data_IF_393578792605
#
_entry.id   IF_393578792605
#
_cell.length_a   1.000
_cell.length_b   1.000
_cell.length_c   1.000
_cell.angle_alpha   90.00
_cell.angle_beta   90.00
_cell.angle_gamma   90.00
#
_symmetry.space_group_name_H-M   'P 1'
#
loop_
_entity.id
_entity.type
_entity.pdbx_description
1 polymer ?
#
# COMPACT_ATOMS: atom_id res chain seq x y z
N UNK A 1 -9.04 28.49 -48.35
CA UNK A 1 -8.24 28.46 -47.67
C UNK A 1 -7.91 27.90 -46.89
N UNK A 2 -7.20 26.94 -46.71
CA UNK A 2 -6.19 25.93 -45.57
C UNK A 2 -5.50 26.95 -44.84
N UNK A 3 -5.58 26.67 -43.59
CA UNK A 3 -4.86 27.85 -42.36
C UNK A 3 -4.62 26.08 -41.33
N UNK A 4 -3.73 25.49 -41.85
CA UNK A 4 -3.11 24.28 -40.75
C UNK A 4 -1.30 24.67 -40.05
N UNK A 5 -2.05 24.96 -38.39
CA UNK A 5 -1.09 24.83 -37.56
C UNK A 5 -0.62 23.68 -36.85
N UNK A 6 -0.91 22.79 -37.04
CA UNK A 6 -0.85 21.38 -36.65
C UNK A 6 0.79 21.10 -37.25
N UNK A 7 1.73 21.44 -36.92
CA UNK A 7 3.47 21.06 -36.85
C UNK A 7 3.52 19.49 -37.13
N UNK A 8 2.77 18.54 -37.61
CA UNK A 8 3.09 17.14 -37.76
C UNK A 8 4.82 17.20 -37.86
N UNK A 9 4.70 16.17 -37.12
CA UNK A 9 6.49 15.27 -36.91
C UNK A 9 6.13 14.30 -37.27
N UNK A 10 6.42 13.44 -38.40
CA UNK A 10 6.38 11.51 -38.60
C UNK A 10 7.02 11.46 -37.32
N UNK A 11 6.06 9.92 -36.50
CA UNK A 11 7.04 8.84 -35.72
C UNK A 11 8.18 8.62 -36.36
N UNK A 12 9.52 8.40 -35.58
CA UNK A 12 10.34 7.73 -36.56
C UNK A 12 11.06 6.27 -35.33
N UNK A 13 11.10 5.56 -35.59
CA UNK A 13 11.29 3.92 -35.13
C UNK A 13 12.13 3.02 -36.10
N UNK A 14 13.65 2.81 -35.28
CA UNK A 14 14.08 1.95 -36.01
C UNK A 14 14.14 0.54 -36.09
N UNK A 15 13.65 -0.02 -37.22
CA UNK A 15 13.44 -1.49 -37.37
C UNK A 15 14.82 -1.96 -36.54
N UNK A 16 15.06 -3.10 -35.87
CA UNK A 16 15.66 -3.91 -35.39
C UNK A 16 14.73 -5.63 -35.35
N UNK A 17 15.45 -6.30 -36.91
CA UNK A 17 14.80 -7.81 -36.84
C UNK A 17 15.09 -8.86 -35.45
N UNK A 18 16.62 -8.40 -35.03
CA UNK A 18 16.63 -9.05 -34.05
C UNK A 18 16.04 -9.42 -33.03
N UNK A 19 16.07 -8.05 -32.33
CA UNK A 19 15.05 -7.80 -31.56
C UNK A 19 13.90 -8.50 -31.51
N UNK A 20 13.04 -8.03 -32.57
CA UNK A 20 11.84 -8.37 -32.55
C UNK A 20 11.60 -9.85 -32.86
N UNK A 21 12.45 -10.70 -33.39
CA UNK A 21 12.60 -12.04 -33.55
C UNK A 21 12.82 -12.55 -32.29
N UNK A 22 13.65 -11.89 -31.83
CA UNK A 22 13.46 -12.46 -29.74
C UNK A 22 12.52 -12.02 -28.88
N UNK A 23 12.13 -11.17 -29.56
CA UNK A 23 11.26 -10.68 -28.57
C UNK A 23 9.55 -11.39 -28.87
N UNK A 24 9.50 -11.50 -30.19
CA UNK A 24 7.94 -12.70 -30.33
C UNK A 24 8.19 -14.05 -30.44
N UNK A 25 9.57 -14.67 -30.25
CA UNK A 25 9.82 -15.64 -30.62
C UNK A 25 9.53 -16.24 -31.45
N UNK A 26 10.09 -15.99 -33.06
CA UNK A 26 9.77 -16.21 -34.66
C UNK A 26 10.81 -15.89 -35.22
N UNK A 27 11.42 -16.36 -36.78
CA UNK A 27 12.34 -16.02 -37.49
C UNK A 27 11.78 -15.37 -38.79
N UNK A 28 11.47 -14.06 -38.95
CA UNK A 28 10.81 -13.58 -39.55
C UNK A 28 12.08 -12.72 -40.72
N UNK A 29 12.21 -12.61 -42.00
CA UNK A 29 13.52 -11.98 -42.21
C UNK A 29 13.18 -10.27 -42.44
N UNK A 30 13.80 -9.40 -42.34
CA UNK A 30 13.95 -8.15 -42.54
C UNK A 30 13.32 -7.65 -43.62
N UNK A 31 13.38 -8.17 -44.91
CA UNK A 31 12.79 -8.16 -46.29
C UNK A 31 11.26 -8.57 -46.12
N UNK A 32 10.98 -9.42 -45.22
CA UNK A 32 9.48 -9.77 -44.88
C UNK A 32 8.99 -8.68 -44.24
N UNK A 33 9.57 -8.20 -42.78
CA UNK A 33 8.88 -7.20 -42.10
C UNK A 33 8.80 -5.79 -42.79
N UNK A 34 9.57 -5.83 -43.30
CA UNK A 34 9.40 -4.52 -44.35
C UNK A 34 8.24 -4.35 -45.13
N UNK A 35 7.88 -5.09 -45.95
CA UNK A 35 7.09 -5.95 -46.81
C UNK A 35 5.45 -5.81 -45.62
N UNK A 36 5.84 -6.26 -44.75
CA UNK A 36 4.20 -6.09 -43.89
C UNK A 36 4.05 -4.06 -43.42
N UNK A 37 5.04 -3.93 -42.93
CA UNK A 37 5.17 -2.41 -42.87
C UNK A 37 4.91 -1.89 -43.85
N UNK A 38 5.66 -1.92 -45.12
CA UNK A 38 5.03 -0.61 -46.29
C UNK A 38 3.59 -0.88 -46.70
N UNK A 39 2.83 -2.44 -46.53
CA UNK A 39 1.33 -2.65 -46.73
C UNK A 39 0.78 -2.16 -45.24
N UNK A 40 0.78 -1.78 -44.40
CA UNK A 40 0.92 -1.15 -43.52
C UNK A 40 0.66 0.31 -43.44
N UNK A 41 1.30 0.94 -44.64
CA UNK A 41 1.15 2.46 -45.03
C UNK A 41 2.44 3.24 -44.33
N UNK A 42 3.42 2.51 -43.93
CA UNK A 42 4.84 3.07 -43.35
C UNK A 42 5.68 3.37 -44.81
N UNK A 43 6.15 4.19 -44.57
CA UNK A 43 7.70 3.60 -45.99
C UNK A 43 9.48 3.69 -44.40
N UNK A 44 10.24 3.40 -45.40
CA UNK A 44 11.43 3.19 -45.24
C UNK A 44 12.28 4.27 -45.52
N UNK A 45 13.51 4.41 -44.34
CA UNK A 45 14.47 5.63 -44.90
C UNK A 45 15.88 4.50 -43.98
N UNK A 46 16.57 4.24 -44.77
CA UNK A 46 17.55 2.86 -44.63
C UNK A 46 16.49 1.85 -43.57
N UNK A 47 17.62 2.01 -42.46
CA UNK A 47 16.37 0.97 -40.80
C UNK A 47 15.43 2.04 -40.24
N UNK A 48 15.49 3.21 -40.59
CA UNK A 48 14.26 4.38 -39.92
C UNK A 48 12.91 4.10 -40.63
N UNK A 49 11.85 3.12 -39.67
CA UNK A 49 10.30 3.38 -40.48
C UNK A 49 9.78 4.36 -40.05
N UNK A 50 9.54 5.12 -40.85
CA UNK A 50 8.32 6.67 -40.69
C UNK A 50 6.94 6.06 -40.88
N UNK A 51 6.38 6.43 -39.58
CA UNK A 51 5.25 5.81 -39.21
C UNK A 51 4.51 6.82 -40.06
N UNK A 52 2.75 6.39 -40.81
CA UNK A 52 2.05 7.57 -41.00
C UNK A 52 1.35 8.00 -40.17
N UNK A 53 0.87 9.24 -40.72
CA UNK A 53 -0.16 10.66 -39.56
C UNK A 53 -1.15 9.50 -39.08
N UNK A 54 -1.81 8.65 -39.59
CA UNK A 54 -2.98 8.08 -39.35
C UNK A 54 -2.76 6.90 -38.39
N UNK A 55 -1.49 6.19 -37.54
CA UNK A 55 -1.42 5.48 -37.19
C UNK A 55 -0.82 5.56 -35.69
N UNK A 56 -1.20 6.25 -35.11
CA UNK A 56 -0.61 7.46 -33.95
C UNK A 56 -0.35 6.54 -32.66
N UNK A 57 -1.07 5.33 -33.18
CA UNK A 57 -0.45 4.11 -32.26
C UNK A 57 1.06 3.51 -32.45
N UNK A 58 1.61 3.45 -32.94
CA UNK A 58 2.95 3.24 -33.66
C UNK A 58 3.92 4.21 -32.92
N UNK A 59 4.69 3.91 -31.66
CA UNK A 59 5.08 4.83 -31.47
C UNK A 59 6.75 4.31 -30.58
N UNK A 60 6.10 2.66 -30.29
CA UNK A 60 7.78 2.60 -29.93
C UNK A 60 7.89 0.74 -30.91
N UNK A 61 9.06 0.31 -30.41
CA UNK A 61 9.34 -0.87 -31.50
C UNK A 61 8.85 -2.05 -31.08
N UNK A 62 7.79 -1.97 -30.32
CA UNK A 62 6.73 -3.39 -29.53
C UNK A 62 5.78 -3.17 -30.25
N UNK A 63 5.04 -1.68 -30.85
CA UNK A 63 4.21 -1.98 -31.47
C UNK A 63 4.48 -2.28 -32.88
N UNK A 64 5.61 -2.27 -33.35
CA UNK A 64 6.31 -2.66 -34.57
C UNK A 64 6.33 -3.44 -34.84
N UNK A 65 6.80 -4.73 -33.16
CA UNK A 65 7.07 -6.05 -33.36
C UNK A 65 5.29 -6.43 -33.29
N UNK A 66 4.28 -6.15 -32.48
CA UNK A 66 2.86 -6.45 -32.31
C UNK A 66 2.72 -6.73 -34.04
N UNK A 67 2.46 -5.24 -34.77
CA UNK A 67 2.51 -5.73 -36.64
C UNK A 67 2.70 -6.96 -37.40
N UNK A 68 3.85 -7.10 -36.80
CA UNK A 68 4.49 -8.08 -37.84
C UNK A 68 4.16 -9.54 -36.99
N UNK A 69 4.02 -9.62 -35.73
CA UNK A 69 3.83 -10.76 -35.52
C UNK A 69 1.76 -10.87 -35.81
N UNK A 70 1.27 -10.25 -36.01
CA UNK A 70 -0.06 -10.31 -36.21
C UNK A 70 -0.40 -10.39 -37.76
N UNK A 71 1.04 -9.95 -38.52
CA UNK A 71 0.44 -10.53 -39.79
C UNK A 71 1.46 -11.53 -40.51
N UNK A 72 2.24 -11.99 -39.52
CA UNK A 72 2.85 -13.18 -39.67
C UNK A 72 2.31 -14.03 -39.29
N UNK A 73 1.23 -14.11 -38.01
CA UNK A 73 0.26 -15.09 -37.97
C UNK A 73 0.33 -15.88 -36.63
N UNK A 74 -0.13 -15.29 -35.38
CA UNK A 74 -0.13 -15.46 -34.02
C UNK A 74 -0.59 -17.47 -33.97
N UNK A 75 -0.82 -17.97 -34.92
CA UNK A 75 -1.48 -19.45 -35.13
C UNK A 75 -0.17 -19.73 -35.51
N UNK A 76 1.29 -19.21 -35.92
CA UNK A 76 2.95 -19.78 -36.19
C UNK A 76 3.81 -19.14 -35.42
N UNK A 77 3.16 -18.68 -34.60
CA UNK A 77 3.97 -18.72 -33.10
C UNK A 77 4.03 -19.69 -32.23
N UNK A 78 5.11 -20.45 -32.22
CA UNK A 78 5.49 -21.75 -31.57
C UNK A 78 5.10 -21.42 -29.73
N UNK A 79 4.20 -22.42 -29.47
CA UNK A 79 3.71 -22.32 -28.23
C UNK A 79 5.43 -22.79 -26.88
N UNK A 80 6.13 -22.07 -26.41
CA UNK A 80 7.04 -22.85 -25.15
C UNK A 80 6.51 -22.92 -24.04
N UNK A 81 6.86 -24.29 -23.56
CA UNK A 81 7.24 -24.37 -21.62
C UNK A 81 7.40 -22.99 -21.05
N UNK A 82 7.02 -22.87 -20.14
CA UNK A 82 7.88 -21.98 -18.72
C UNK A 82 8.77 -22.89 -18.53
N UNK A 83 10.50 -21.98 -18.91
CA UNK A 83 11.34 -22.97 -18.42
C UNK A 83 12.10 -21.98 -17.11
N UNK A 84 12.24 -22.25 -16.23
CA UNK A 84 12.71 -22.03 -14.76
C UNK A 84 12.58 -22.75 -13.97
N UNK A 85 13.12 -22.47 -12.64
CA UNK A 85 13.60 -23.40 -11.19
C UNK A 85 13.18 -21.87 -9.98
N UNK A 86 12.42 -20.90 -11.06
CA UNK A 86 11.71 -19.87 -9.58
C UNK A 86 10.48 -20.60 -9.39
N UNK A 87 10.58 -21.21 -7.83
CA UNK A 87 9.33 -21.23 -7.58
C UNK A 87 8.56 -19.86 -6.64
N UNK A 88 7.59 -20.12 -6.94
CA UNK A 88 6.71 -18.82 -6.26
C UNK A 88 6.87 -18.97 -5.05
N UNK A 89 7.42 -17.74 -3.98
CA UNK A 89 7.40 -17.55 -2.48
C UNK A 89 6.88 -16.67 -1.49
N UNK A 90 6.39 -16.40 -0.03
CA UNK A 90 6.02 -15.37 -0.16
C UNK A 90 7.70 -14.64 0.51
N UNK A 91 8.08 -13.33 -0.12
CA UNK A 91 8.99 -12.39 0.48
C UNK A 91 9.02 -12.37 2.31
N UNK A 92 10.37 -12.24 2.83
CA UNK A 92 10.44 -12.42 4.69
C UNK A 92 9.58 -11.48 4.63
N UNK A 93 8.85 -10.21 4.26
CA UNK A 93 8.12 -9.42 5.23
C UNK A 93 6.68 -9.75 4.71
N UNK A 94 6.09 -10.09 3.99
CA UNK A 94 4.79 -11.28 3.59
C UNK A 94 4.84 -12.20 4.50
N UNK A 95 6.05 -12.95 4.93
CA UNK A 95 5.94 -14.20 5.78
C UNK A 95 5.25 -13.16 7.42
N UNK A 96 6.02 -12.17 7.67
CA UNK A 96 5.73 -11.50 8.84
C UNK A 96 4.40 -11.01 8.62
N UNK A 97 3.73 -10.44 7.86
CA UNK A 97 2.36 -10.07 7.94
C UNK A 97 1.21 -11.08 8.29
N UNK A 98 2.00 -12.50 7.39
CA UNK A 98 1.01 -13.61 7.72
C UNK A 98 1.25 -13.77 9.66
N UNK A 99 2.37 -14.22 9.88
CA UNK A 99 2.65 -14.34 11.16
C UNK A 99 1.88 -13.14 12.03
N UNK A 100 1.92 -12.13 11.76
CA UNK A 100 1.54 -11.02 12.11
C UNK A 100 0.06 -11.03 12.89
N UNK A 101 -1.01 -11.77 10.79
CA UNK A 101 -2.52 -12.12 11.05
C UNK A 101 -2.45 -12.96 11.85
N UNK A 102 -2.24 -14.06 11.76
CA UNK A 102 -2.22 -15.28 12.11
C UNK A 102 -2.23 -15.28 13.78
N UNK A 103 -1.25 -14.74 13.86
CA UNK A 103 -1.69 -14.75 15.66
C UNK A 103 -2.38 -13.75 16.67
N UNK A 104 -2.68 -12.73 15.77
CA UNK A 104 -3.43 -11.81 16.17
C UNK A 104 -5.20 -12.55 15.94
N UNK A 105 -5.53 -13.58 15.28
CA UNK A 105 -6.63 -14.15 14.93
C UNK A 105 -6.58 -15.22 15.92
N UNK A 106 -5.41 -16.12 16.06
CA UNK A 106 -5.93 -16.94 17.33
C UNK A 106 -5.54 -16.41 18.90
N UNK A 107 -5.68 -15.43 19.12
CA UNK A 107 -5.87 -14.71 20.04
C UNK A 107 -7.53 -14.19 20.50
N UNK A 108 -7.96 -14.60 19.03
CA UNK A 108 -9.39 -14.09 19.31
C UNK A 108 -9.59 -12.86 18.54
N UNK A 109 -8.94 -12.22 17.65
CA UNK A 109 -9.20 -10.51 17.32
C UNK A 109 -9.92 -11.21 16.02
N UNK A 110 -10.53 -9.71 15.45
CA UNK A 110 -11.13 -9.79 14.48
C UNK A 110 -10.65 -8.82 13.47
N UNK A 111 -10.06 -9.52 12.29
CA UNK A 111 -9.16 -8.51 10.94
C UNK A 111 -10.64 -7.74 10.45
N UNK A 112 -10.18 -6.59 10.05
CA UNK A 112 -10.71 -5.11 9.81
C UNK A 112 -10.27 -4.38 8.51
N UNK A 113 -10.66 -3.72 7.54
CA UNK A 113 -10.06 -3.04 6.55
C UNK A 113 -11.67 -1.76 6.01
N UNK A 114 -10.20 -1.09 6.44
CA UNK A 114 -11.08 0.43 6.60
C UNK A 114 -10.36 1.13 5.36
N UNK A 115 -11.58 2.80 4.82
CA UNK A 115 -10.80 3.07 4.16
C UNK A 115 -9.45 4.00 4.49
N UNK A 116 -8.25 4.20 3.66
CA UNK A 116 -7.44 5.13 3.63
C UNK A 116 -7.63 6.75 3.59
N UNK A 117 -8.99 6.86 3.22
CA UNK A 117 -9.18 8.37 3.16
C UNK A 117 -10.58 8.65 3.74
N UNK A 118 -10.16 9.74 4.45
CA UNK A 118 -10.94 10.44 6.17
C UNK A 118 -11.25 11.88 5.82
N UNK A 119 -12.14 11.86 6.53
CA UNK A 119 -12.57 13.94 6.87
C UNK A 119 -11.09 13.92 7.89
N UNK A 120 -10.46 15.13 7.16
CA UNK A 120 -10.10 15.86 8.33
C UNK A 120 -10.59 16.57 9.72
N UNK A 121 -11.60 16.35 9.43
CA UNK A 121 -12.02 16.50 11.15
C UNK A 121 -12.41 15.04 11.79
N UNK A 122 -11.85 14.13 11.19
CA UNK A 122 -11.47 13.15 12.85
C UNK A 122 -10.24 13.68 13.50
N UNK A 123 -9.33 14.09 13.08
CA UNK A 123 -8.11 14.90 14.05
C UNK A 123 -8.85 15.50 15.27
N UNK A 124 -9.76 16.22 15.22
CA UNK A 124 -10.87 16.54 15.90
C UNK A 124 -11.22 15.79 16.92
N UNK A 125 -11.95 15.00 16.54
CA UNK A 125 -12.21 13.57 16.86
C UNK A 125 -11.79 12.70 18.21
N UNK A 126 -10.03 13.07 17.79
CA UNK A 126 -9.11 12.43 18.33
C UNK A 126 -8.27 13.25 19.06
N UNK A 127 -8.95 14.73 19.50
CA UNK A 127 -7.96 15.59 20.41
C UNK A 127 -6.71 15.83 19.95
N UNK A 128 -6.12 15.56 18.64
CA UNK A 128 -5.09 16.18 18.08
C UNK A 128 -4.91 17.66 18.32
N UNK A 129 -3.68 17.89 18.80
CA UNK A 129 -3.70 19.72 18.95
C UNK A 129 -3.56 20.28 17.16
N UNK A 130 -3.68 21.82 17.24
CA UNK A 130 -3.86 21.62 15.47
C UNK A 130 -3.01 22.17 15.26
N UNK A 131 -1.82 22.24 16.03
CA UNK A 131 -0.32 22.89 15.90
C UNK A 131 0.14 21.10 14.95
N UNK A 132 -0.43 19.93 15.43
CA UNK A 132 -0.05 18.88 14.92
C UNK A 132 0.63 18.26 13.65
N UNK A 133 1.79 17.89 13.72
CA UNK A 133 2.32 17.40 11.86
C UNK A 133 1.51 16.76 11.81
N UNK A 134 0.76 15.69 12.62
CA UNK A 134 -0.45 14.48 11.93
C UNK A 134 -1.51 15.36 11.21
N UNK A 135 -1.85 16.35 11.42
CA UNK A 135 -3.14 17.22 10.80
C UNK A 135 -2.66 17.80 9.21
N UNK A 136 -1.19 17.35 8.57
CA UNK A 136 -0.73 17.83 7.53
C UNK A 136 -0.79 16.22 6.79
N UNK A 137 -2.17 16.64 6.03
CA UNK A 137 -2.35 15.03 5.26
C UNK A 137 -2.00 15.53 3.42
N UNK A 138 -2.13 14.61 3.10
CA UNK A 138 -1.87 14.53 1.61
C UNK A 138 -3.92 14.54 0.69
N UNK A 139 -3.97 15.92 0.22
CA UNK A 139 -5.42 16.37 -0.07
C UNK A 139 -6.29 15.57 -1.30
N UNK A 140 -7.28 14.75 -1.92
CA UNK A 140 -7.15 14.04 -2.81
C UNK A 140 -7.60 14.90 -4.04
N UNK A 141 -7.59 15.26 -5.00
CA UNK A 141 -7.92 16.52 -6.08
C UNK A 141 -9.04 16.23 -6.49
N UNK A 142 -10.15 14.82 -6.41
CA UNK A 142 -11.38 14.87 -6.98
C UNK A 142 -11.93 13.86 -5.46
N UNK A 143 -12.26 14.82 -4.50
CA UNK A 143 -13.03 13.44 -3.71
C UNK A 143 -13.96 13.17 -3.85
N UNK A 144 -15.08 12.12 -3.58
CA UNK A 144 -16.06 11.99 -3.48
C UNK A 144 -16.78 12.69 -2.16
N UNK A 145 -16.39 12.92 -1.30
CA UNK A 145 -16.78 14.35 -0.54
C UNK A 145 -15.89 14.03 0.58
N UNK A 146 -16.66 15.49 1.71
CA UNK A 146 -15.60 15.79 2.25
C UNK A 146 -15.04 14.56 3.61
N UNK A 147 -15.89 13.40 4.15
CA UNK A 147 -15.39 12.18 4.54
C UNK A 147 -14.54 11.44 3.79
N UNK A 148 -13.92 11.97 2.61
CA UNK A 148 -12.82 10.95 1.89
C UNK A 148 -11.96 11.91 1.19
N UNK A 149 -12.19 13.48 2.02
CA UNK A 149 -11.07 13.82 1.13
C UNK A 149 -9.46 14.28 1.41
N UNK A 150 -9.01 13.64 2.45
CA UNK A 150 -7.60 13.47 2.74
C UNK A 150 -7.17 12.10 3.22
N UNK A 151 -5.96 11.77 2.62
CA UNK A 151 -5.68 10.46 3.12
C UNK A 151 -4.94 10.51 4.76
N UNK A 152 -5.12 9.72 5.53
CA UNK A 152 -4.74 9.54 6.80
C UNK A 152 -3.65 9.29 7.24
N UNK A 153 -2.88 10.18 8.08
CA UNK A 153 -1.86 10.11 8.71
C UNK A 153 -1.34 9.31 9.70
N UNK A 154 -2.91 9.00 10.26
CA UNK A 154 -2.88 8.18 11.84
C UNK A 154 -4.13 6.87 11.80
N UNK A 155 -4.37 5.70 11.80
CA UNK A 155 -5.31 4.78 11.64
C UNK A 155 -6.13 4.95 12.99
N UNK A 156 -6.05 5.66 14.06
CA UNK A 156 -7.01 5.51 15.27
C UNK A 156 -8.33 6.13 15.15
N UNK A 157 -8.23 7.17 13.93
CA UNK A 157 -9.81 7.73 13.76
C UNK A 157 -10.61 6.39 13.21
N UNK A 158 -10.31 5.67 12.03
CA UNK A 158 -10.64 4.90 11.35
C UNK A 158 -10.99 3.71 12.68
N UNK A 159 -10.30 2.96 13.06
CA UNK A 159 -10.34 2.30 14.24
C UNK A 159 -11.57 2.60 15.17
N UNK A 160 -11.55 3.48 15.84
CA UNK A 160 -12.59 4.04 16.58
C UNK A 160 -14.11 4.43 15.61
N UNK A 161 -13.90 4.87 14.14
CA UNK A 161 -15.02 4.65 14.14
C UNK A 161 -16.11 2.99 13.70
N UNK A 162 -15.10 2.33 13.66
CA UNK A 162 -15.32 0.58 13.42
C UNK A 162 -15.98 0.34 14.49
N UNK A 163 -14.98 0.76 15.67
CA UNK A 163 -15.64 0.71 17.61
C UNK A 163 -16.90 0.85 17.61
N UNK A 164 -17.27 2.58 17.16
CA UNK A 164 -18.04 2.99 17.52
C UNK A 164 -19.57 2.40 16.96
N UNK A 165 -19.54 2.18 15.49
CA UNK A 165 -20.39 1.38 14.89
C UNK A 165 -20.57 0.08 15.33
N UNK A 166 -20.13 -0.95 16.01
CA UNK A 166 -20.28 -2.23 16.38
C UNK A 166 -21.04 -2.04 17.34
N UNK A 167 -21.98 -2.78 17.82
CA UNK A 167 -22.67 -2.44 18.96
C UNK A 167 -22.98 -3.99 19.54
N UNK A 168 -21.88 -4.83 19.76
CA UNK A 168 -21.82 -5.81 20.21
C UNK A 168 -21.58 -5.29 22.66
N UNK A 169 -21.99 -6.30 22.51
CA UNK A 169 -21.11 -6.06 24.09
C UNK A 169 -19.87 -6.22 24.24
N UNK A 170 -18.92 -6.90 23.88
CA UNK A 170 -17.54 -6.60 23.48
C UNK A 170 -17.39 -6.73 21.73
N UNK A 171 -16.08 -6.25 21.63
CA UNK A 171 -15.08 -6.47 20.63
C UNK A 171 -13.71 -6.87 20.90
N UNK A 172 -12.69 -7.22 20.38
CA UNK A 172 -11.36 -7.26 19.78
C UNK A 172 -10.89 -7.41 18.03
N UNK A 173 -10.49 -6.03 17.33
CA UNK A 173 -10.64 -6.05 16.53
C UNK A 173 -8.82 -5.62 16.07
N UNK A 174 -8.48 -6.22 15.00
CA UNK A 174 -6.73 -5.04 14.53
C UNK A 174 -7.40 -5.04 12.95
N UNK A 175 -6.21 -4.13 12.68
CA UNK A 175 -5.73 -3.57 11.00
C UNK A 175 -4.55 -3.33 10.63
N UNK A 176 -3.96 -4.19 9.89
CA UNK A 176 -2.60 -4.06 8.98
C UNK A 176 -3.09 -2.41 8.31
N UNK A 177 -2.83 -1.53 8.07
CA UNK A 177 -3.07 -0.66 7.37
C UNK A 177 -2.19 0.46 7.14
N UNK A 178 -1.96 0.92 5.75
CA UNK A 178 -1.45 2.43 5.58
C UNK A 178 -1.37 4.06 6.33
N UNK A 179 -0.33 4.29 6.81
CA UNK A 179 -0.57 5.82 7.32
C UNK A 179 0.31 6.41 6.59
N UNK A 180 -0.15 7.23 5.98
CA UNK A 180 0.81 8.23 4.36
C UNK A 180 1.06 9.60 5.49
N UNK A 181 2.16 9.62 5.20
CA UNK A 181 3.27 11.00 5.90
C UNK A 181 3.30 11.82 4.60
N UNK A 182 3.17 12.72 4.36
CA UNK A 182 3.82 14.11 3.53
C UNK A 182 5.18 13.97 3.54
N UNK A 183 6.36 14.03 2.55
CA UNK A 183 7.53 14.64 2.68
C UNK A 183 7.37 15.42 1.77
N UNK A 184 8.58 17.22 2.28
CA UNK A 184 8.46 17.88 1.89
C UNK A 184 9.41 18.12 0.63
N UNK A 185 8.78 18.30 -0.55
CA UNK A 185 9.85 18.27 -1.81
C UNK A 185 9.65 16.86 -2.62
N UNK A 186 8.52 15.83 -1.63
CA UNK A 186 8.26 14.74 -2.65
C UNK A 186 7.03 15.06 -3.29
N UNK A 187 6.15 14.22 -4.03
CA UNK A 187 5.37 14.18 -4.41
C UNK A 187 4.49 13.34 -4.29
N UNK A 188 5.06 12.27 -3.98
CA UNK A 188 4.30 11.23 -2.71
C UNK A 188 5.04 11.12 -1.78
N UNK A 189 3.51 10.50 -0.62
CA UNK A 189 3.85 10.31 0.22
C UNK A 189 4.55 9.12 1.44
N UNK A 190 5.42 9.04 2.65
CA UNK A 190 5.85 8.09 3.11
C UNK A 190 4.71 6.93 3.55
N UNK A 191 4.69 5.72 3.10
CA UNK A 191 3.75 5.13 3.25
C UNK A 191 4.30 4.30 4.27
N UNK A 192 3.60 4.16 5.58
CA UNK A 192 4.36 3.40 7.54
C UNK A 192 2.97 2.40 7.05
N UNK A 193 3.21 0.90 7.08
CA UNK A 193 2.72 0.06 7.63
C UNK A 193 2.64 0.05 9.43
N UNK A 194 1.04 -0.07 9.59
CA UNK A 194 1.16 0.01 10.91
C UNK A 194 -0.08 -1.27 11.35
N UNK A 195 0.07 -1.59 12.33
CA UNK A 195 -1.22 -2.96 13.32
C UNK A 195 -1.61 -1.74 14.23
N UNK A 196 -3.10 -1.50 14.14
CA UNK A 196 -4.19 -1.11 15.20
C UNK A 196 -4.87 -2.37 16.05
N UNK A 197 -4.60 -2.53 16.72
CA UNK A 197 -5.42 -3.07 17.87
C UNK A 197 -6.39 -2.05 18.46
N UNK A 198 -8.05 -2.53 18.14
CA UNK A 198 -8.74 -1.83 19.00
C UNK A 198 -9.89 -2.58 19.88
N UNK A 199 -10.11 -2.71 21.09
CA UNK A 199 -10.81 -3.27 22.32
C UNK A 199 -11.78 -2.66 22.99
N UNK A 200 -13.09 -3.37 23.12
CA UNK A 200 -13.40 -2.66 24.06
C UNK A 200 -14.52 -3.65 24.61
N UNK A 201 -15.31 -3.14 26.38
CA UNK A 201 -16.41 -4.33 26.49
C UNK A 201 -15.71 -4.96 27.77
N UNK A 202 -16.83 -5.51 28.42
CA UNK A 202 -16.49 -5.69 29.91
C UNK A 202 -14.82 -7.03 30.12
N UNK A 203 -15.21 -7.64 29.49
CA UNK A 203 -13.72 -8.55 28.96
C UNK A 203 -12.66 -8.16 28.33
N UNK A 204 -12.06 -6.87 28.23
CA UNK A 204 -11.14 -6.27 28.00
C UNK A 204 -10.74 -5.14 28.91
N UNK A 205 -9.70 -5.41 29.19
CA UNK A 205 -8.59 -3.94 29.91
C UNK A 205 -7.77 -4.02 29.64
N UNK A 206 -6.80 -2.87 29.83
CA UNK A 206 -4.90 -2.36 29.38
C UNK A 206 -4.03 -3.85 29.86
N UNK A 207 -4.48 -4.38 30.75
CA UNK A 207 -3.41 -5.64 30.71
C UNK A 207 -4.54 -7.33 29.81
N UNK A 208 -5.36 -7.02 29.38
CA UNK A 208 -5.89 -7.88 28.36
C UNK A 208 -5.13 -7.56 27.10
N UNK A 209 -5.16 -6.33 26.61
CA UNK A 209 -4.35 -5.65 25.30
C UNK A 209 -3.01 -5.64 25.52
N UNK A 210 -2.39 -5.59 26.58
CA UNK A 210 -1.18 -5.81 26.56
C UNK A 210 -0.67 -7.57 27.02
N UNK A 211 -1.41 -8.57 27.10
CA UNK A 211 -0.84 -9.79 27.19
C UNK A 211 -1.03 -9.96 25.42
N UNK A 212 -1.99 -9.43 24.68
CA UNK A 212 -2.06 -9.72 22.73
C UNK A 212 -0.35 -8.90 22.29
N UNK A 213 -0.35 -8.03 22.95
CA UNK A 213 0.68 -7.33 22.58
C UNK A 213 1.83 -8.07 23.00
N UNK A 214 2.02 -8.35 23.89
CA UNK A 214 3.22 -9.45 24.33
C UNK A 214 3.66 -10.85 23.82
N UNK A 215 1.93 -11.12 23.45
CA UNK A 215 2.11 -12.39 22.64
C UNK A 215 2.82 -12.64 21.23
N UNK A 216 1.78 -11.25 21.14
CA UNK A 216 2.95 -11.04 19.80
C UNK A 216 4.34 -10.84 19.44
N UNK A 217 4.93 -10.21 20.63
CA UNK A 217 6.27 -9.92 20.25
C UNK A 217 7.14 -11.52 20.42
N UNK A 218 6.44 -12.37 21.30
CA UNK A 218 7.36 -13.36 21.65
C UNK A 218 7.07 -14.30 20.58
N UNK A 219 5.73 -14.48 19.57
CA UNK A 219 5.78 -14.82 18.13
C UNK A 219 6.90 -14.17 17.30
N UNK A 220 7.42 -13.34 17.23
CA UNK A 220 8.08 -12.85 17.15
C UNK A 220 9.49 -12.93 17.06
N UNK A 221 9.97 -13.33 18.34
CA UNK A 221 10.79 -13.35 18.84
C UNK A 221 11.96 -12.61 19.65
N UNK A 222 10.99 -11.16 19.61
CA UNK A 222 11.31 -9.82 20.09
C UNK A 222 11.40 -10.26 21.44
N UNK A 223 12.45 -10.27 22.19
CA UNK A 223 13.06 -10.55 23.78
C UNK A 223 13.33 -9.12 24.68
N UNK A 224 13.64 -7.83 23.91
CA UNK A 224 14.36 -7.64 25.60
C UNK A 224 13.30 -5.68 25.50
N UNK A 225 11.69 -6.77 25.56
CA UNK A 225 10.71 -5.68 25.46
C UNK A 225 10.78 -4.50 27.07
N UNK A 226 11.30 -3.16 26.64
CA UNK A 226 10.96 -2.36 27.24
C UNK A 226 9.38 -1.68 27.56
N UNK A 227 8.63 -1.59 28.45
CA UNK A 227 6.82 -0.43 28.91
C UNK A 227 7.00 0.51 29.65
N UNK A 228 7.08 1.48 28.82
CA UNK A 228 7.39 2.49 29.49
C UNK A 228 5.91 3.73 29.73
N UNK A 229 5.94 4.05 30.77
CA UNK A 229 4.62 5.25 30.86
C UNK A 229 4.77 6.50 30.28
N UNK A 230 3.62 6.81 29.55
CA UNK A 230 3.15 7.48 28.45
C UNK A 230 2.43 8.56 28.56
N UNK A 231 1.97 9.84 28.94
CA UNK A 231 1.20 11.10 28.95
C UNK A 231 0.87 12.05 27.87
N UNK A 232 1.72 11.90 26.97
CA UNK A 232 2.08 13.07 25.76
C UNK A 232 1.02 12.73 24.92
N UNK A 233 0.54 11.52 24.50
CA UNK A 233 -0.33 11.35 23.43
C UNK A 233 -1.30 11.82 23.34
N UNK A 234 -2.25 12.81 22.81
CA UNK A 234 -3.76 13.27 22.94
C UNK A 234 -4.67 12.51 22.86
N UNK A 235 -5.13 11.34 22.64
CA UNK A 235 -5.93 10.27 21.85
C UNK A 235 -5.76 9.35 23.10
N UNK A 236 -5.42 9.10 24.05
CA UNK A 236 -4.51 8.40 25.22
C UNK A 236 -5.06 8.93 26.37
N UNK A 237 -5.60 8.21 27.10
CA UNK A 237 -5.57 8.94 28.73
C UNK A 237 -4.51 8.50 29.38
N UNK A 238 -3.80 9.74 30.01
CA UNK A 238 -2.43 10.29 30.33
C UNK A 238 -1.54 9.25 31.52
N UNK A 239 -3.00 8.61 32.09
CA UNK A 239 -2.45 7.45 33.37
C UNK A 239 -2.38 6.03 33.16
N UNK A 240 -2.58 5.98 31.61
CA UNK A 240 -3.15 4.33 31.46
C UNK A 240 -2.81 3.73 29.76
N UNK A 241 -1.39 5.02 29.62
CA UNK A 241 -0.44 4.95 28.08
C UNK A 241 0.51 4.31 28.49
N UNK A 242 1.13 3.52 27.59
CA UNK A 242 2.54 2.77 27.38
C UNK A 242 2.96 2.96 26.17
N UNK A 243 4.48 3.08 26.23
CA UNK A 243 5.57 3.05 24.70
C UNK A 243 6.09 1.77 24.89
N UNK A 244 6.26 1.11 23.69
CA UNK A 244 6.64 -0.33 23.74
C UNK A 244 8.15 -0.10 23.00
N UNK A 245 9.67 -0.25 23.45
CA UNK A 245 10.33 -0.13 22.94
C UNK A 245 11.34 -1.67 23.01
N UNK A 246 12.12 -1.43 22.33
CA UNK A 246 12.80 -2.70 22.21
C UNK A 246 14.37 -2.37 22.08
N UNK A 247 15.44 -2.70 22.89
CA UNK A 247 16.40 -2.16 22.25
C UNK A 247 16.91 -0.66 22.01
N UNK A 248 15.97 0.48 22.60
CA UNK A 248 15.84 1.52 22.08
C UNK A 248 15.33 2.12 21.13
N UNK A 249 14.60 1.06 20.35
CA UNK A 249 13.77 1.53 19.62
C UNK A 249 12.17 1.67 19.57
N UNK A 250 11.88 2.22 19.64
CA UNK A 250 9.76 2.88 19.91
C UNK A 250 9.71 1.57 18.58
N UNK A 251 8.54 0.61 19.39
CA UNK A 251 7.63 -0.32 18.65
C UNK A 251 6.12 0.04 18.41
N UNK A 252 5.87 1.03 18.92
CA UNK A 252 4.51 2.00 19.30
C UNK A 252 4.17 2.22 20.61
N UNK A 253 2.79 2.67 20.43
CA UNK A 253 2.50 2.84 21.72
C UNK A 253 0.49 1.69 22.25
N UNK A 254 0.33 2.16 23.18
CA UNK A 254 -1.19 1.20 23.08
C UNK A 254 -1.47 1.92 25.05
N UNK A 255 -2.97 1.86 25.14
CA UNK A 255 -3.70 2.58 26.06
C UNK A 255 -5.26 2.24 25.99
N UNK A 256 -5.29 2.75 27.19
CA UNK A 256 -6.56 3.54 27.19
C UNK A 256 -7.36 4.52 26.70
N UNK A 257 -7.94 4.95 25.49
CA UNK A 257 -8.10 5.92 24.76
C UNK A 257 -9.04 7.00 25.62
N UNK A 258 -8.33 8.05 25.80
CA UNK A 258 -9.02 9.17 26.56
C UNK A 258 -10.52 9.37 26.17
N UNK A 259 -11.67 9.68 27.50
CA UNK A 259 -12.65 9.63 27.90
C UNK A 259 -13.26 11.00 26.62
N UNK A 260 -12.76 11.74 26.51
CA UNK A 260 -13.38 12.89 25.82
C UNK A 260 -13.00 12.20 24.45
N UNK A 261 -12.28 11.69 23.56
CA UNK A 261 -12.31 10.72 22.17
C UNK A 261 -13.73 9.56 22.30
N UNK A 262 -13.71 8.50 23.29
CA UNK A 262 -14.85 8.12 23.46
C UNK A 262 -16.16 8.35 23.40
N UNK A 263 -16.62 9.56 24.00
CA UNK A 263 -17.50 10.45 24.24
C UNK A 263 -17.65 11.01 22.74
N UNK A 264 -16.40 11.65 21.99
CA UNK A 264 -16.66 12.21 20.46
C UNK A 264 -17.09 11.36 19.38
N UNK A 265 -16.90 10.26 19.48
CA UNK A 265 -17.05 9.19 18.92
C UNK A 265 -19.10 8.28 19.75
N UNK A 266 -19.63 8.53 20.46
CA UNK A 266 -20.31 8.20 21.01
C UNK A 266 -20.33 7.05 21.64
N UNK A 267 -19.14 6.51 22.26
CA UNK A 267 -18.42 5.21 23.10
C UNK A 267 -19.19 5.60 24.40
N UNK A 268 -19.46 4.51 24.79
CA UNK A 268 -20.23 4.89 26.54
C UNK A 268 -19.08 3.98 27.55
N UNK A 269 -18.82 3.21 26.94
CA UNK A 269 -17.10 2.30 27.57
C UNK A 269 -16.20 2.92 27.05
N UNK A 270 -15.27 1.74 28.34
CA UNK A 270 -13.58 2.01 28.11
C UNK A 270 -13.27 1.59 26.59
N UNK A 271 -12.66 2.44 25.77
CA UNK A 271 -11.62 1.35 24.55
C UNK A 271 -10.11 1.54 25.08
N UNK A 272 -9.69 0.59 24.70
CA UNK A 272 -8.18 0.59 24.67
C UNK A 272 -7.73 0.04 23.10
N UNK A 273 -6.89 0.70 22.58
CA UNK A 273 -6.11 0.84 21.29
C UNK A 273 -4.49 0.50 21.52
N UNK A 274 -4.39 0.03 20.47
CA UNK A 274 -2.49 -0.27 19.99
C UNK A 274 -2.58 -0.03 19.29
N UNK A 275 -1.37 1.15 18.55
CA UNK A 275 -0.47 1.20 17.71
C UNK A 275 0.95 0.71 17.74
N UNK A 276 1.05 -0.43 16.42
CA UNK A 276 2.60 -0.29 16.42
C UNK A 276 2.76 -0.27 15.15
N UNK A 277 4.51 -0.31 14.73
CA UNK A 277 5.26 0.10 13.69
C UNK A 277 5.30 -1.53 12.81
N UNK A 278 4.99 -1.61 11.90
CA UNK A 278 5.34 -3.03 10.61
C UNK A 278 6.83 -3.09 10.71
N UNK A 279 7.21 -1.65 10.32
CA UNK A 279 8.98 -1.93 10.53
C UNK A 279 9.74 -1.71 11.44
N UNK A 280 9.24 -1.11 12.06
CA UNK A 280 9.99 -1.52 13.40
C UNK A 280 10.26 -2.88 13.92
N UNK A 281 8.87 -3.41 14.35
CA UNK A 281 8.64 -4.94 14.30
C UNK A 281 9.40 -5.81 13.56
N UNK A 282 9.20 -5.50 12.32
CA UNK A 282 9.82 -6.35 11.09
C UNK A 282 11.64 -6.20 11.22
N UNK A 283 11.82 -5.35 11.66
CA UNK A 283 13.47 -5.12 11.69
C UNK A 283 14.13 -5.91 13.05
N UNK A 284 12.58 -5.59 14.04
CA UNK A 284 13.58 -6.35 15.74
C UNK A 284 12.90 -7.71 15.48
N UNK A 285 12.57 -8.39 14.67
CA UNK A 285 12.15 -9.69 14.62
C UNK A 285 13.51 -10.58 14.91
N UNK A 286 13.44 -11.43 15.66
CA UNK A 286 14.97 -12.56 15.65
C UNK A 286 13.85 -14.16 15.29
N UNK A 287 13.73 -14.25 14.39
CA UNK A 287 13.06 -15.96 13.80
C UNK A 287 14.31 -16.34 13.40
N UNK A 288 14.57 -17.25 14.54
CA UNK A 288 15.88 -18.45 13.57
C UNK A 288 15.19 -18.91 13.08
N UNK A 289 15.90 -19.01 11.61
CA UNK A 289 16.02 -19.55 10.28
C UNK A 289 15.78 -21.43 10.52
N UNK A 290 14.68 -21.63 10.03
CA UNK A 290 14.79 -23.16 10.62
C UNK A 290 14.91 -23.71 8.96
#
# INVERSE_FOLDING_TARGET
IDVNHAGYKPTEITLDPQWINGFIGIDVSRDKMISILERLGCSMKGDTIIVPSFRKDLEHKADIAEEIARFHGYDKIPSTAIRGTAQGALTEFQKFERTVTNTLLAQGCYEISTYSFISPKYYDKICLPADSTLRKSVVILNPLGEDTSVMRTIVIPSMMEILSKNRNASASLFELANEYIPVEGQELPDENLVITIGQYGNSHDFFSLKGIIENLMSVLGITNISIQAESSIPYYHPGRCAKILTDGTELGAFGEVHPQVTENYGIDTRVYIARLSCSALFQSQCIEKQ
#
